data_IF_779211602853
#
_entry.id   IF_779211602853
#
_cell.length_a   1.000
_cell.length_b   1.000
_cell.length_c   1.000
_cell.angle_alpha   90.00
_cell.angle_beta   90.00
_cell.angle_gamma   90.00
#
_symmetry.space_group_name_H-M   'P 1'
#
loop_
_entity.id
_entity.type
_entity.pdbx_description
1 polymer ?
#
# COMPACT_ATOMS: atom_id res chain seq x y z
N UNK A 1 7.19 16.22 5.33
CA UNK A 1 6.15 15.20 5.13
C UNK A 1 5.69 14.99 4.42
N UNK A 2 5.63 13.55 3.51
CA UNK A 2 5.78 13.05 2.07
C UNK A 2 4.51 13.09 1.99
N UNK A 3 4.61 13.31 0.31
CA UNK A 3 3.49 13.27 -0.45
C UNK A 3 2.69 12.14 -0.66
N UNK A 4 2.85 11.24 -0.46
CA UNK A 4 2.01 10.21 0.20
C UNK A 4 1.02 10.16 1.05
N UNK A 5 1.51 10.85 2.31
CA UNK A 5 0.27 11.33 3.45
C UNK A 5 -0.55 11.70 3.08
N UNK A 6 -0.81 12.94 1.75
CA UNK A 6 -2.09 13.47 1.56
C UNK A 6 -2.72 12.94 0.33
N UNK A 7 -2.25 11.25 -0.17
CA UNK A 7 -2.94 10.52 -1.53
C UNK A 7 -4.52 10.07 -0.88
N UNK A 8 -5.36 11.01 -2.07
CA UNK A 8 -6.70 10.03 -2.22
C UNK A 8 -6.31 8.81 -2.18
N UNK A 9 -6.97 8.01 -2.63
CA UNK A 9 -7.23 6.39 -2.90
C UNK A 9 -6.86 6.04 -4.84
N UNK A 10 -7.38 7.30 -5.43
CA UNK A 10 -6.56 7.23 -7.48
C UNK A 10 -5.22 7.61 -6.95
N UNK A 11 -5.00 8.66 -6.51
CA UNK A 11 -3.49 9.17 -6.39
C UNK A 11 -2.24 7.76 -6.08
N UNK A 12 -2.92 6.84 -4.53
CA UNK A 12 -1.98 6.10 -4.29
C UNK A 12 -2.02 4.92 -5.26
N UNK A 13 -3.17 4.47 -5.72
CA UNK A 13 -3.36 3.51 -6.81
C UNK A 13 -2.31 3.87 -8.50
N UNK A 14 -2.11 5.15 -8.55
CA UNK A 14 -1.53 5.46 -9.41
C UNK A 14 0.10 5.61 -9.61
N UNK A 15 0.54 5.69 -7.91
CA UNK A 15 1.93 5.97 -7.39
C UNK A 15 2.57 4.50 -7.62
N UNK A 16 1.28 3.68 -6.96
CA UNK A 16 1.54 2.15 -6.52
C UNK A 16 2.06 1.19 -7.97
N UNK A 17 1.46 1.84 -9.01
CA UNK A 17 1.47 1.10 -10.33
C UNK A 17 2.92 1.75 -11.20
N UNK A 18 3.54 2.72 -11.08
CA UNK A 18 4.85 2.85 -11.48
C UNK A 18 6.32 2.33 -10.48
N UNK A 19 5.82 1.58 -9.40
CA UNK A 19 7.06 0.87 -8.37
C UNK A 19 7.01 -0.34 -8.65
N UNK A 20 8.68 -0.38 -9.56
CA UNK A 20 8.90 -1.90 -10.03
C UNK A 20 8.70 -2.74 -8.83
N UNK A 21 8.89 -2.83 -7.74
CA UNK A 21 8.77 -3.53 -6.81
C UNK A 21 7.40 -4.48 -6.50
N UNK A 22 5.91 -3.27 -7.48
CA UNK A 22 4.94 -4.01 -7.20
C UNK A 22 4.38 -4.05 -8.96
N UNK A 23 5.38 -4.17 -9.89
CA UNK A 23 5.02 -4.78 -10.98
C UNK A 23 4.02 -6.08 -11.04
N UNK A 24 3.86 -7.35 -10.05
CA UNK A 24 3.47 -8.31 -10.23
C UNK A 24 1.62 -7.91 -9.83
N UNK A 25 1.19 -6.88 -9.25
CA UNK A 25 -0.14 -6.33 -8.52
C UNK A 25 -0.79 -6.13 -9.96
N UNK A 26 -1.97 -7.08 -10.10
CA UNK A 26 -3.30 -6.94 -10.87
C UNK A 26 -4.40 -6.33 -10.34
N UNK A 27 -5.19 -5.89 -11.77
CA UNK A 27 -6.35 -4.87 -11.21
C UNK A 27 -7.00 -5.00 -10.00
N UNK A 28 -6.78 -6.82 -9.81
CA UNK A 28 -8.19 -7.29 -8.92
C UNK A 28 -7.16 -6.77 -7.03
N UNK A 29 -6.54 -6.91 -7.28
CA UNK A 29 -5.55 -5.94 -5.95
C UNK A 29 -5.77 -4.58 -5.69
N UNK A 30 -5.45 -3.70 -7.18
CA UNK A 30 -5.96 -2.54 -6.94
C UNK A 30 -7.60 -1.75 -6.59
N UNK A 31 -8.57 -3.19 -6.92
CA UNK A 31 -9.74 -3.20 -7.00
C UNK A 31 -9.85 -2.97 -5.12
N UNK A 32 -8.98 -4.05 -4.40
CA UNK A 32 -9.23 -3.95 -2.91
C UNK A 32 -8.60 -2.59 -2.16
N UNK A 33 -7.89 -2.32 -3.03
CA UNK A 33 -7.19 -0.78 -2.29
C UNK A 33 -8.47 0.13 -2.46
N UNK A 34 -9.47 0.35 -3.98
CA UNK A 34 -10.20 1.51 -4.16
C UNK A 34 -11.49 0.70 -3.06
N UNK A 35 -11.88 -0.60 -3.21
CA UNK A 35 -13.01 -0.90 -2.38
C UNK A 35 -12.79 -0.90 -1.09
N UNK A 36 -11.61 -0.51 -0.09
CA UNK A 36 -11.51 -0.70 1.08
C UNK A 36 -11.55 1.09 1.08
N UNK A 37 -11.08 1.97 0.00
CA UNK A 37 -10.50 3.13 -0.18
C UNK A 37 -9.76 4.02 0.99
N UNK A 38 -8.71 2.82 0.44
CA UNK A 38 -7.34 3.01 1.57
C UNK A 38 -6.96 4.82 0.56
N UNK A 39 -6.42 5.49 1.50
CA UNK A 39 -5.25 6.48 1.05
C UNK A 39 -4.39 6.18 1.44
N UNK A 40 -3.36 7.21 1.02
CA UNK A 40 -1.94 7.33 1.42
C UNK A 40 -1.75 7.43 2.85
N UNK A 41 -2.38 7.90 3.32
CA UNK A 41 -2.15 8.05 4.95
C UNK A 41 -2.96 6.72 5.95
N UNK A 42 -3.88 6.02 5.46
CA UNK A 42 -4.34 4.49 5.71
C UNK A 42 -2.98 3.85 5.07
N UNK A 43 -2.42 3.51 4.04
CA UNK A 43 -1.74 2.82 3.41
C UNK A 43 -0.41 2.37 4.17
N UNK A 44 0.00 3.50 4.52
CA UNK A 44 1.06 3.71 5.89
C UNK A 44 0.89 3.02 7.10
N UNK A 45 0.07 2.31 7.30
CA UNK A 45 -0.76 1.32 8.78
C UNK A 45 -1.10 0.36 8.17
N UNK A 46 -0.88 -0.28 6.92
CA UNK A 46 -1.72 -1.16 6.12
C UNK A 46 -0.07 -2.36 6.92
N UNK A 47 -0.68 -4.17 7.22
CA UNK A 47 -0.05 -4.83 7.62
C UNK A 47 -0.70 -5.95 6.48
N UNK A 48 -0.03 -6.93 6.33
CA UNK A 48 -0.12 -8.31 5.55
C UNK A 48 -1.28 -8.58 6.06
N UNK A 49 -1.54 -8.89 7.50
CA UNK A 49 -2.39 -9.33 8.02
C UNK A 49 -3.87 -8.63 7.29
N UNK A 50 -3.99 -7.25 7.90
CA UNK A 50 -5.35 -6.07 7.50
C UNK A 50 -5.21 -6.69 5.82
N UNK A 51 -4.20 -6.29 4.50
CA UNK A 51 -4.81 -6.52 3.29
C UNK A 51 -5.27 -7.82 3.31
N UNK A 52 -4.97 -8.97 4.05
CA UNK A 52 -5.24 -10.48 3.72
C UNK A 52 -6.82 -10.30 4.38
N UNK A 53 -7.43 -9.51 5.75
CA UNK A 53 -8.58 -9.74 5.59
C UNK A 53 -9.29 -8.64 5.14
N UNK A 54 -9.15 -7.69 3.75
CA UNK A 54 -10.14 -7.31 2.88
C UNK A 54 -10.21 -7.81 1.82
N UNK A 55 -9.80 -9.76 1.73
CA UNK A 55 -9.54 -10.83 0.19
C UNK A 55 -8.07 -10.73 -0.22
N UNK A 56 -7.15 -9.76 0.21
CA UNK A 56 -6.06 -10.12 -0.72
C UNK A 56 -5.47 -11.19 -0.86
N UNK A 57 -5.02 -11.30 -1.85
CA UNK A 57 -4.24 -12.99 -1.81
C UNK A 57 -2.65 -12.67 -1.10
N UNK A 58 -2.02 -13.57 -0.17
CA UNK A 58 -0.88 -13.63 0.29
C UNK A 58 0.41 -13.05 -0.63
N UNK A 59 0.56 -13.02 -1.63
CA UNK A 59 1.73 -12.68 -2.84
C UNK A 59 1.97 -11.32 -2.70
N UNK A 60 0.73 -10.53 -3.12
CA UNK A 60 0.29 -9.19 -3.19
C UNK A 60 0.18 -8.56 -2.12
N UNK A 61 -0.11 -9.02 -0.77
CA UNK A 61 -0.27 -8.46 0.68
C UNK A 61 1.38 -8.43 1.45
N UNK A 62 2.18 -9.57 0.92
CA UNK A 62 3.22 -9.27 1.59
C UNK A 62 4.03 -8.42 0.59
N UNK A 63 4.04 -8.22 -0.11
CA UNK A 63 4.86 -7.09 -1.17
C UNK A 63 4.15 -5.66 -1.23
N UNK A 64 3.27 -5.86 -0.66
CA UNK A 64 2.79 -4.58 -0.16
C UNK A 64 3.17 -3.99 1.43
N UNK A 65 3.23 -5.28 2.36
CA UNK A 65 3.28 -4.83 3.25
C UNK A 65 4.92 -4.48 3.50
N UNK A 66 5.67 -5.50 2.67
CA UNK A 66 7.02 -4.74 2.83
C UNK A 66 7.42 -3.83 2.11
N UNK A 67 6.78 -3.24 1.24
CA UNK A 67 6.77 -1.83 0.39
C UNK A 67 6.52 -0.86 1.64
N UNK A 68 5.44 -1.24 2.30
CA UNK A 68 5.36 0.08 3.22
C UNK A 68 6.10 0.49 4.23
N UNK A 69 6.70 -1.08 4.65
CA UNK A 69 7.65 -1.36 6.14
C UNK A 69 8.87 -0.19 5.22
N UNK A 70 9.72 -0.61 3.74
CA UNK A 70 10.64 0.16 3.14
C UNK A 70 9.49 1.89 3.23
N UNK A 71 8.89 2.08 2.89
CA UNK A 71 8.54 3.52 2.84
C UNK A 71 8.58 4.03 4.36
N UNK A 72 8.00 3.63 5.56
CA UNK A 72 8.00 3.83 6.94
C UNK A 72 9.45 4.47 6.90
N UNK A 73 10.27 3.30 6.88
CA UNK A 73 11.74 3.69 7.19
C UNK A 73 12.33 4.71 6.36
N UNK A 74 12.54 5.33 5.22
CA UNK A 74 12.87 6.47 4.42
C UNK A 74 11.79 7.44 4.67
N UNK A 75 10.48 7.50 5.46
CA UNK A 75 9.86 8.59 5.70
C UNK A 75 10.62 9.12 7.58
N UNK A 76 11.49 8.07 7.98
CA UNK A 76 11.63 8.57 9.51
C UNK A 76 10.45 7.88 10.24
N UNK A 77 9.42 7.35 9.66
CA UNK A 77 8.30 7.13 10.51
C UNK A 77 8.54 5.56 10.99
N UNK A 78 9.48 5.78 11.80
CA UNK A 78 9.63 3.97 12.73
C UNK A 78 9.02 4.05 13.95
N UNK A 79 7.76 2.55 14.13
CA UNK A 79 8.10 2.43 15.57
C UNK A 79 8.62 2.35 16.31
N UNK A 80 9.45 3.26 17.36
CA UNK A 80 9.88 2.65 18.17
C UNK A 80 9.23 1.28 19.00
#
# INVERSE_FOLDING_TARGET
MSEIIHYDTEELISYLRVHDDLQQLIEEDFDIIRKERITGRSFLKLTEEKLRSYGMKGGPASDLADFVESLREKLGINSR
#
